data_IF_733569740702
#
_entry.id   IF_733569740702
#
_cell.length_a   1.000
_cell.length_b   1.000
_cell.length_c   1.000
_cell.angle_alpha   90.00
_cell.angle_beta   90.00
_cell.angle_gamma   90.00
#
_symmetry.space_group_name_H-M   'P 1'
#
loop_
_entity.id
_entity.type
_entity.pdbx_description
1 polymer ?
#
# COMPACT_ATOMS: atom_id res chain seq x y z
N UNK A 1 43.97 22.70 -20.81
CA UNK A 1 43.24 22.69 -19.30
C UNK A 1 41.51 21.97 -19.05
N UNK A 2 42.61 21.30 -17.92
CA UNK A 2 41.84 20.20 -17.72
C UNK A 2 41.15 20.93 -15.91
N UNK A 3 39.98 20.83 -15.34
CA UNK A 3 39.68 20.87 -14.36
C UNK A 3 38.33 20.22 -13.88
N UNK A 4 38.85 18.87 -13.78
CA UNK A 4 37.93 17.87 -12.93
C UNK A 4 37.55 18.59 -11.15
N UNK A 5 36.42 17.97 -11.26
CA UNK A 5 35.44 18.32 -9.98
C UNK A 5 34.61 17.43 -9.37
N UNK A 6 35.82 16.50 -8.77
CA UNK A 6 34.92 14.82 -8.40
C UNK A 6 34.50 15.43 -6.80
N UNK A 7 33.19 15.07 -6.02
CA UNK A 7 33.20 15.31 -4.63
C UNK A 7 31.93 14.26 -4.57
N UNK A 8 32.24 13.20 -4.17
CA UNK A 8 31.72 12.31 -3.06
C UNK A 8 30.29 11.59 -2.82
N UNK A 9 30.32 10.49 -3.26
CA UNK A 9 29.01 9.53 -2.95
C UNK A 9 29.09 9.35 -0.95
N UNK A 10 28.36 10.11 0.10
CA UNK A 10 28.64 9.46 1.09
C UNK A 10 27.50 8.39 1.24
N UNK A 11 28.21 7.04 0.89
CA UNK A 11 27.56 6.02 1.12
C UNK A 11 28.10 5.64 2.84
N UNK A 12 27.31 5.64 3.75
CA UNK A 12 27.34 5.27 5.30
C UNK A 12 26.97 3.63 5.52
N UNK A 13 27.28 2.46 5.30
CA UNK A 13 27.41 1.68 6.58
C UNK A 13 28.28 1.57 6.87
N UNK A 14 27.55 1.39 8.39
CA UNK A 14 28.43 1.06 9.53
C UNK A 14 28.13 -0.24 10.38
N UNK A 15 28.84 -1.06 10.51
CA UNK A 15 28.51 -2.68 11.00
C UNK A 15 28.89 -2.50 12.34
N UNK A 16 27.70 -3.06 13.28
CA UNK A 16 28.14 -4.13 14.49
C UNK A 16 29.66 -4.33 14.94
N UNK A 17 29.77 -3.86 16.13
CA UNK A 17 30.41 -4.94 17.13
C UNK A 17 30.21 -4.90 18.52
N UNK A 18 28.88 -5.29 18.71
CA UNK A 18 28.92 -7.03 19.85
C UNK A 18 29.62 -6.54 21.19
N UNK A 19 28.92 -6.81 22.23
CA UNK A 19 29.46 -7.14 23.27
C UNK A 19 28.31 -8.24 24.39
N UNK A 20 27.58 -9.10 24.55
CA UNK A 20 27.23 -9.77 25.75
C UNK A 20 27.24 -11.41 25.37
N UNK A 21 28.34 -12.24 25.61
CA UNK A 21 28.02 -13.68 25.65
C UNK A 21 27.32 -14.05 26.54
N UNK A 22 26.58 -14.96 26.59
CA UNK A 22 25.67 -15.59 27.61
C UNK A 22 25.57 -16.85 26.73
N UNK A 23 25.84 -18.25 27.07
CA UNK A 23 26.33 -19.06 27.00
C UNK A 23 24.50 -20.54 27.64
N UNK A 24 24.22 -21.24 26.95
CA UNK A 24 23.72 -22.27 27.58
C UNK A 24 22.67 -22.14 27.70
N UNK A 25 21.55 -23.03 26.46
CA UNK A 25 20.53 -23.67 26.49
C UNK A 25 19.75 -24.39 25.26
N UNK A 26 19.66 -25.58 24.46
CA UNK A 26 19.58 -25.89 24.04
C UNK A 26 17.88 -26.02 24.43
N UNK A 27 16.57 -25.09 23.56
CA UNK A 27 15.41 -25.50 23.78
C UNK A 27 14.61 -25.35 22.33
N UNK A 28 14.23 -26.31 22.10
CA UNK A 28 13.16 -27.22 20.83
C UNK A 28 12.07 -26.40 21.68
N UNK A 29 12.01 -25.20 20.73
CA UNK A 29 10.27 -24.52 20.93
C UNK A 29 9.58 -24.18 19.49
N UNK A 30 8.79 -25.78 19.32
CA UNK A 30 7.81 -25.87 19.15
C UNK A 30 6.44 -25.26 19.83
N UNK A 31 6.34 -23.57 19.34
CA UNK A 31 5.36 -22.86 19.79
C UNK A 31 4.16 -22.46 18.53
N UNK A 32 3.37 -22.63 19.09
CA UNK A 32 2.19 -22.56 18.07
C UNK A 32 1.55 -21.04 17.27
N UNK A 33 1.94 -21.12 16.64
CA UNK A 33 1.74 -19.67 15.75
C UNK A 33 -0.13 -19.17 15.35
N UNK A 34 -0.54 -20.70 15.42
CA UNK A 34 -2.18 -20.22 15.49
C UNK A 34 -3.42 -20.01 16.03
N UNK A 35 -2.90 -19.88 17.19
CA UNK A 35 -4.02 -19.24 18.81
C UNK A 35 -3.99 -17.84 18.15
N UNK A 36 -3.41 -17.14 18.17
CA UNK A 36 -3.72 -15.07 18.20
C UNK A 36 -4.22 -15.16 17.15
N UNK A 37 -4.31 -15.57 15.38
CA UNK A 37 -5.16 -15.34 14.38
C UNK A 37 -6.26 -15.90 14.66
N UNK A 38 -6.83 -17.28 15.03
CA UNK A 38 -7.81 -17.93 15.57
C UNK A 38 -8.60 -16.85 16.45
N UNK A 39 -8.20 -16.45 17.31
CA UNK A 39 -8.70 -15.28 18.65
C UNK A 39 -9.15 -13.75 17.46
N UNK A 40 -8.52 -13.49 16.80
CA UNK A 40 -9.03 -12.08 15.86
C UNK A 40 -10.09 -12.76 14.81
N UNK A 41 -10.00 -13.90 13.98
CA UNK A 41 -11.27 -13.95 13.93
C UNK A 41 -12.38 -14.63 14.46
N UNK A 42 -12.71 -15.20 15.83
CA UNK A 42 -13.62 -15.51 16.48
C UNK A 42 -14.05 -14.08 17.05
N UNK A 43 -13.48 -13.02 17.21
CA UNK A 43 -13.93 -11.85 17.70
C UNK A 43 -14.68 -11.04 16.79
N UNK A 44 -14.32 -11.12 15.51
CA UNK A 44 -15.25 -10.19 14.42
C UNK A 44 -16.37 -10.84 14.03
N UNK A 45 -16.72 -12.46 14.23
CA UNK A 45 -17.71 -13.01 14.05
C UNK A 45 -18.88 -12.88 14.58
N UNK A 46 -19.15 -12.40 16.10
CA UNK A 46 -19.87 -11.60 16.81
C UNK A 46 -20.85 -10.16 16.71
N UNK A 47 -20.08 -9.80 15.93
CA UNK A 47 -20.48 -8.35 15.43
C UNK A 47 -22.00 -8.49 14.63
N UNK A 48 -22.48 -9.58 14.16
CA UNK A 48 -23.28 -9.97 12.58
C UNK A 48 -24.16 -10.82 13.63
N UNK A 49 -25.00 -10.36 14.40
CA UNK A 49 -26.80 -11.58 14.49
C UNK A 49 -27.34 -10.64 13.60
N UNK A 50 -28.05 -11.36 12.43
CA UNK A 50 -28.94 -10.79 11.30
C UNK A 50 -30.40 -11.22 12.36
N UNK A 51 -31.21 -10.56 12.71
CA UNK A 51 -33.12 -10.67 12.71
C UNK A 51 -33.28 -12.28 11.44
N UNK A 52 -34.08 -12.89 12.25
CA UNK A 52 -34.88 -13.69 11.26
C UNK A 52 -35.54 -12.85 10.22
N UNK A 53 -35.00 -12.80 9.11
CA UNK A 53 -35.99 -12.16 7.70
C UNK A 53 -36.40 -13.79 6.86
N UNK A 54 -37.72 -13.70 6.51
CA UNK A 54 -38.91 -14.81 5.55
C UNK A 54 -37.89 -14.57 4.87
N UNK A 55 -38.35 -15.89 4.14
CA UNK A 55 -37.55 -16.10 2.83
C UNK A 55 -37.76 -15.64 1.39
N UNK A 56 -37.63 -15.14 0.64
CA UNK A 56 -37.66 -14.20 -0.78
C UNK A 56 -36.71 -15.03 -1.54
N UNK A 57 -37.39 -15.22 -2.47
CA UNK A 57 -36.47 -16.06 -3.81
C UNK A 57 -35.52 -15.18 -4.57
N UNK A 58 -34.71 -14.83 -4.29
CA UNK A 58 -33.41 -14.55 -4.67
C UNK A 58 -32.52 -15.54 -5.30
N UNK A 59 -32.50 -15.78 -6.39
CA UNK A 59 -31.08 -16.78 -7.65
C UNK A 59 -30.22 -16.77 -6.68
N UNK A 60 -29.99 -17.80 -6.04
CA UNK A 60 -28.45 -18.16 -5.25
C UNK A 60 -26.95 -17.88 -6.11
N UNK A 61 -26.50 -17.04 -6.01
CA UNK A 61 -25.19 -17.08 -6.73
C UNK A 61 -24.31 -18.03 -7.16
N UNK A 62 -24.28 -18.57 -8.29
CA UNK A 62 -22.88 -19.76 -7.97
C UNK A 62 -21.78 -19.45 -7.27
N UNK A 63 -21.58 -20.60 -6.10
CA UNK A 63 -20.05 -20.42 -5.74
C UNK A 63 -18.93 -19.98 -6.19
N UNK A 64 -18.96 -18.67 -5.52
CA UNK A 64 -17.44 -17.86 -6.04
C UNK A 64 -16.03 -19.15 -5.63
N UNK A 65 -14.92 -19.04 -6.57
CA UNK A 65 -13.82 -19.73 -5.96
C UNK A 65 -13.42 -18.24 -5.43
N UNK A 66 -12.47 -18.89 -4.53
CA UNK A 66 -11.95 -17.79 -3.72
C UNK A 66 -10.74 -16.76 -4.08
N UNK A 67 -10.54 -17.30 -5.66
CA UNK A 67 -9.42 -16.28 -6.29
C UNK A 67 -10.47 -15.28 -7.37
N UNK A 68 -11.96 -15.62 -7.40
CA UNK A 68 -12.62 -15.51 -8.26
C UNK A 68 -13.57 -14.09 -6.86
N UNK A 69 -13.79 -14.38 -5.69
CA UNK A 69 -13.84 -13.42 -4.86
C UNK A 69 -13.00 -12.49 -5.08
N UNK A 70 -11.48 -12.61 -4.75
CA UNK A 70 -10.63 -11.87 -4.50
C UNK A 70 -10.07 -10.79 -5.69
N UNK A 71 -10.96 -10.95 -6.89
CA UNK A 71 -11.01 -10.76 -8.53
C UNK A 71 -11.83 -9.21 -8.26
N UNK A 72 -13.06 -9.78 -7.78
CA UNK A 72 -13.86 -8.83 -7.65
C UNK A 72 -13.60 -7.84 -6.57
N UNK A 73 -13.17 -8.31 -5.11
CA UNK A 73 -12.49 -7.45 -4.63
C UNK A 73 -11.08 -6.51 -5.17
N UNK A 74 -10.71 -6.72 -5.58
CA UNK A 74 -9.53 -5.88 -6.69
C UNK A 74 -10.34 -5.09 -7.25
N UNK A 75 -11.01 -5.61 -8.36
CA UNK A 75 -12.09 -4.62 -9.01
C UNK A 75 -13.10 -3.46 -8.28
N UNK A 76 -13.28 -3.81 -7.12
CA UNK A 76 -14.37 -2.63 -6.36
C UNK A 76 -12.99 -1.82 -5.43
N UNK A 77 -11.66 -2.06 -5.70
CA UNK A 77 -10.52 -0.80 -5.31
C UNK A 77 -10.16 -0.10 -6.27
N UNK A 78 -10.18 -0.83 -7.58
CA UNK A 78 -10.31 0.09 -8.84
C UNK A 78 -10.97 0.79 -9.30
N UNK A 79 -12.09 0.38 -8.89
CA UNK A 79 -13.18 1.43 -9.64
C UNK A 79 -13.25 2.38 -8.45
N UNK A 80 -12.77 2.06 -6.83
CA UNK A 80 -12.60 3.63 -6.55
C UNK A 80 -11.75 4.24 -6.15
N UNK A 81 -10.94 4.21 -7.06
CA UNK A 81 -9.56 4.89 -7.80
C UNK A 81 -9.65 5.51 -8.82
N UNK A 82 -10.22 5.08 -9.86
CA UNK A 82 -10.68 5.31 -11.27
C UNK A 82 -11.48 6.05 -11.36
N UNK A 83 -12.14 6.51 -10.45
CA UNK A 83 -13.55 7.10 -10.62
C UNK A 83 -13.19 8.68 -10.36
N UNK A 84 -13.74 9.39 -11.87
CA UNK A 84 -13.60 11.03 -11.76
C UNK A 84 -14.75 11.59 -12.19
N UNK A 85 -14.95 12.70 -11.90
CA UNK A 85 -16.57 13.38 -11.63
C UNK A 85 -16.10 13.87 -13.00
N UNK A 86 -17.60 13.83 -14.03
CA UNK A 86 -17.43 15.08 -14.77
C UNK A 86 -17.11 16.61 -14.94
N UNK A 87 -16.27 16.99 -15.76
CA UNK A 87 -16.25 18.20 -15.82
C UNK A 87 -14.35 18.40 -15.07
N UNK A 88 -13.94 17.26 -14.14
CA UNK A 88 -12.46 17.18 -13.51
C UNK A 88 -11.01 17.69 -14.58
N UNK A 89 -10.78 18.71 -14.19
CA UNK A 89 -9.62 19.00 -15.35
C UNK A 89 -8.39 19.29 -13.83
N UNK A 90 -7.25 18.30 -14.01
CA UNK A 90 -6.31 18.54 -13.19
C UNK A 90 -5.73 19.67 -13.48
N UNK A 91 -5.45 20.53 -14.52
CA UNK A 91 -4.12 21.75 -14.49
C UNK A 91 -4.90 22.91 -14.02
N UNK A 92 -6.46 22.93 -13.69
CA UNK A 92 -6.91 23.97 -12.77
C UNK A 92 -6.59 23.99 -11.53
N UNK A 93 -5.81 22.86 -11.23
CA UNK A 93 -5.20 22.92 -9.32
C UNK A 93 -4.10 22.75 -9.51
N UNK A 94 -3.05 23.25 -10.48
CA UNK A 94 -1.74 22.93 -10.61
C UNK A 94 -1.04 24.12 -9.41
N UNK A 95 -1.63 25.48 -9.50
CA UNK A 95 -1.10 26.32 -8.44
C UNK A 95 -1.42 25.90 -7.23
N UNK A 96 -1.62 24.54 -6.98
CA UNK A 96 -1.83 24.28 -5.48
C UNK A 96 -0.70 24.01 -5.41
N UNK A 97 0.38 23.52 -5.83
CA UNK A 97 1.74 22.59 -5.63
C UNK A 97 3.00 23.35 -5.74
N UNK A 98 2.66 24.81 -6.08
CA UNK A 98 3.52 25.67 -6.47
C UNK A 98 4.76 25.92 -5.36
N UNK A 99 5.61 26.01 -5.10
CA UNK A 99 6.55 26.15 -4.09
C UNK A 99 6.99 25.10 -3.37
N UNK A 100 6.39 23.42 -3.96
CA UNK A 100 6.57 21.97 -2.86
C UNK A 100 7.29 21.19 -3.69
N UNK A 101 7.81 21.36 -5.54
CA UNK A 101 8.58 21.06 -6.29
C UNK A 101 8.85 19.77 -5.41
N UNK A 102 9.83 19.82 -4.57
CA UNK A 102 10.47 19.23 -3.85
C UNK A 102 9.94 17.21 -3.72
N UNK A 103 8.09 17.41 -3.21
CA UNK A 103 7.36 16.78 -2.65
C UNK A 103 6.60 16.56 -3.90
N UNK A 104 6.28 17.10 -5.07
CA UNK A 104 5.76 16.78 -5.91
C UNK A 104 6.72 16.67 -7.55
N UNK A 105 6.56 15.89 -7.60
CA UNK A 105 8.00 15.95 -8.88
C UNK A 105 6.59 15.04 -10.49
N UNK A 106 7.64 15.14 -10.87
CA UNK A 106 6.82 14.47 -11.97
C UNK A 106 7.05 12.83 -12.13
N UNK A 107 8.19 12.29 -11.12
CA UNK A 107 8.42 10.71 -11.04
C UNK A 107 7.07 10.19 -10.02
N UNK A 108 7.23 8.59 -10.39
CA UNK A 108 5.85 8.36 -9.83
C UNK A 108 5.54 8.42 -8.65
N UNK A 109 6.95 7.72 -8.28
CA UNK A 109 6.37 7.96 -6.28
C UNK A 109 6.12 9.47 -5.81
N UNK A 110 6.11 10.75 -6.46
CA UNK A 110 6.06 11.67 -6.06
C UNK A 110 4.76 12.46 -6.74
N UNK A 111 4.07 12.26 -7.97
CA UNK A 111 3.27 12.16 -8.57
C UNK A 111 1.89 12.84 -8.18
N UNK A 112 1.63 14.03 -8.52
CA UNK A 112 0.44 14.89 -7.94
C UNK A 112 -0.34 14.12 -8.10
N UNK A 113 -0.72 13.14 -9.28
CA UNK A 113 -2.45 12.19 -9.58
C UNK A 113 -2.90 11.26 -8.32
N UNK A 114 -2.05 11.28 -7.26
CA UNK A 114 -1.95 10.65 -6.04
C UNK A 114 -2.73 11.63 -4.97
N UNK A 115 -2.74 13.03 -5.17
CA UNK A 115 -3.18 13.60 -4.63
C UNK A 115 -4.70 13.39 -4.55
N UNK A 116 -5.20 14.03 -6.32
CA UNK A 116 -6.31 13.68 -6.61
C UNK A 116 -7.31 12.53 -6.46
N UNK A 117 -6.33 11.16 -6.58
CA UNK A 117 -6.71 9.85 -5.99
C UNK A 117 -7.41 9.91 -4.47
N UNK A 118 -6.06 10.50 -3.56
CA UNK A 118 -6.72 10.65 -2.43
C UNK A 118 -7.44 11.35 -1.53
N UNK A 119 -8.77 12.39 -2.72
CA UNK A 119 -9.90 13.14 -2.78
C UNK A 119 -11.08 12.43 -3.58
N UNK A 120 -10.87 11.43 -4.37
CA UNK A 120 -11.62 10.82 -5.66
C UNK A 120 -12.10 12.22 -6.50
N UNK A 121 -10.48 12.21 -6.82
CA UNK A 121 -11.15 13.91 -7.79
C UNK A 121 -12.04 14.77 -7.50
N UNK A 122 -12.82 14.90 -6.12
CA UNK A 122 -13.57 15.69 -5.62
C UNK A 122 -12.91 16.96 -6.12
N UNK A 123 -13.80 17.93 -6.83
CA UNK A 123 -13.60 19.17 -7.19
C UNK A 123 -13.66 20.19 -6.05
N UNK A 124 -14.94 20.44 -5.13
CA UNK A 124 -15.37 20.58 -4.27
C UNK A 124 -14.20 20.90 -3.28
N UNK A 125 -13.82 19.57 -2.74
CA UNK A 125 -13.02 18.94 -1.65
C UNK A 125 -11.44 19.29 -2.35
N UNK A 126 -11.18 19.80 -3.64
CA UNK A 126 -9.99 19.76 -3.60
C UNK A 126 -9.30 21.43 -4.01
N UNK A 127 -10.69 22.49 -4.39
CA UNK A 127 -11.06 23.76 -4.35
C UNK A 127 -10.65 24.10 -3.02
N UNK A 128 -11.55 23.16 -1.73
CA UNK A 128 -11.45 24.02 -0.60
C UNK A 128 -9.83 23.52 0.36
N UNK A 129 -8.86 22.54 -0.25
CA UNK A 129 -7.38 22.39 -0.24
C UNK A 129 -7.02 23.35 -0.59
N UNK A 130 -7.59 24.02 -2.18
CA UNK A 130 -6.31 25.45 -2.57
C UNK A 130 -6.52 26.81 -1.80
N UNK A 131 -8.16 26.62 -1.19
CA UNK A 131 -8.21 27.92 -0.49
C UNK A 131 -7.11 28.14 0.96
N UNK A 132 -7.25 26.26 1.42
CA UNK A 132 -6.37 26.47 2.67
C UNK A 132 -4.94 26.63 2.73
N UNK A 133 -4.17 25.93 1.67
CA UNK A 133 -3.12 26.36 0.82
C UNK A 133 -2.54 27.26 0.87
N UNK A 134 -3.46 27.95 0.15
CA UNK A 134 -3.28 29.54 -0.58
C UNK A 134 -3.04 30.46 0.61
N UNK A 135 -4.32 30.39 1.87
CA UNK A 135 -3.84 30.94 3.23
C UNK A 135 -2.98 30.45 3.73
N UNK A 136 -2.33 29.51 4.07
CA UNK A 136 -1.06 29.46 4.98
C UNK A 136 -0.23 29.64 3.82
N UNK A 137 0.13 29.75 2.43
CA UNK A 137 1.05 30.27 1.50
C UNK A 137 1.26 32.04 1.75
N UNK A 138 -0.06 32.41 1.58
CA UNK A 138 0.06 34.04 2.15
C UNK A 138 0.86 35.03 2.87
N UNK A 139 1.14 34.30 3.77
CA UNK A 139 2.25 35.06 5.07
C UNK A 139 3.58 34.83 5.11
N UNK A 140 3.70 34.01 3.88
CA UNK A 140 5.12 33.95 3.98
C UNK A 140 5.73 33.51 5.00
N UNK A 141 5.62 32.91 6.59
CA UNK A 141 5.84 32.32 7.34
C UNK A 141 6.25 30.48 7.02
N UNK A 142 7.39 30.37 7.69
CA UNK A 142 8.03 28.67 7.30
C UNK A 142 7.10 28.09 7.81
N UNK A 143 6.42 28.17 9.51
CA UNK A 143 5.40 26.82 10.12
C UNK A 143 4.29 27.33 8.71
N UNK A 144 3.72 27.57 8.75
CA UNK A 144 2.72 27.75 7.35
C UNK A 144 2.60 27.18 6.89
N UNK A 145 3.62 27.15 5.97
CA UNK A 145 4.36 26.78 4.61
C UNK A 145 4.69 25.07 4.58
N UNK A 146 4.74 24.88 5.68
CA UNK A 146 5.42 23.22 6.29
C UNK A 146 3.75 22.62 6.43
N UNK A 147 3.07 23.46 7.35
CA UNK A 147 1.27 22.79 7.50
C UNK A 147 0.85 22.41 6.11
N UNK A 148 1.00 23.66 5.36
CA UNK A 148 0.54 23.31 3.97
C UNK A 148 0.91 21.87 3.20
N UNK A 149 1.96 22.09 3.37
CA UNK A 149 2.96 20.78 2.66
C UNK A 149 2.50 19.16 3.18
N UNK A 150 2.67 19.27 4.68
CA UNK A 150 1.66 18.56 5.28
C UNK A 150 0.78 18.22 4.87
N UNK A 151 -0.18 18.79 4.32
CA UNK A 151 -1.58 18.76 4.28
C UNK A 151 -1.93 18.05 2.88
N UNK A 152 -0.96 18.68 2.00
CA UNK A 152 -1.28 17.77 0.22
C UNK A 152 0.02 16.19 0.33
N UNK A 153 1.02 16.50 1.45
CA UNK A 153 1.75 14.85 1.45
C UNK A 153 0.49 13.80 1.67
N UNK A 154 -0.25 14.02 2.88
CA UNK A 154 -1.07 13.13 3.68
C UNK A 154 -2.04 12.88 2.99
N UNK A 155 -2.55 13.85 2.04
CA UNK A 155 -3.40 13.43 0.81
C UNK A 155 -3.26 12.81 -0.79
N UNK A 156 -1.79 12.94 -0.51
CA UNK A 156 -0.62 11.83 -1.47
C UNK A 156 -0.76 10.55 -1.05
N UNK A 157 -0.35 10.76 0.32
CA UNK A 157 0.03 9.18 1.04
C UNK A 157 -1.47 8.44 0.67
N UNK A 158 -2.85 9.16 1.57
CA UNK A 158 -4.01 8.34 1.49
C UNK A 158 -3.88 7.51 -0.37
N UNK A 159 -3.70 8.58 -1.20
CA UNK A 159 -3.57 8.11 -2.19
C UNK A 159 -3.13 6.85 -3.03
N UNK A 160 -1.80 7.52 -2.71
CA UNK A 160 -0.37 6.15 -3.16
C UNK A 160 -0.94 4.94 -2.26
N UNK A 161 -1.20 4.51 -1.13
CA UNK A 161 -0.96 3.54 -0.65
C UNK A 161 -2.30 2.44 -0.87
N UNK A 162 -2.89 3.08 -2.20
CA UNK A 162 -4.23 2.20 -2.37
C UNK A 162 -3.75 2.21 -4.12
N UNK A 163 -3.08 3.11 -4.54
CA UNK A 163 -3.17 2.59 -5.98
C UNK A 163 -1.98 1.90 -5.96
N UNK A 164 -0.86 1.80 -5.28
CA UNK A 164 0.48 0.22 -5.58
C UNK A 164 -0.11 -0.59 -5.26
N UNK A 165 -1.64 -0.87 -4.60
CA UNK A 165 -2.18 -2.52 -4.60
C UNK A 165 -2.13 -2.51 -5.84
N UNK A 166 -2.81 -1.92 -7.03
CA UNK A 166 -3.83 -2.14 -7.83
C UNK A 166 -3.42 -1.65 -9.30
N UNK A 167 -2.03 -1.32 -9.13
CA UNK A 167 -1.15 -1.20 -10.45
C UNK A 167 -1.05 -2.49 -11.25
N UNK A 168 -1.20 -2.35 -12.60
CA UNK A 168 -1.42 -3.63 -13.17
C UNK A 168 0.03 -4.03 -13.71
N UNK A 169 1.04 -2.86 -13.58
CA UNK A 169 2.86 -3.35 -14.06
C UNK A 169 3.49 -3.25 -12.71
N UNK A 170 2.83 -2.83 -11.70
CA UNK A 170 3.78 -2.57 -10.19
C UNK A 170 4.21 -3.80 -9.71
N UNK A 171 4.10 -3.66 -8.09
CA UNK A 171 5.16 -4.91 -7.49
C UNK A 171 4.01 -5.68 -6.55
N UNK A 172 2.87 -4.96 -6.18
CA UNK A 172 1.75 -6.05 -5.33
C UNK A 172 1.04 -6.72 -6.02
N UNK A 173 -0.44 -6.76 -6.54
CA UNK A 173 -1.62 -6.94 -7.35
C UNK A 173 -1.30 -6.61 -8.66
N UNK A 174 -0.61 -6.86 -9.26
CA UNK A 174 0.55 -6.69 -10.90
C UNK A 174 -0.43 -8.09 -11.60
N UNK A 175 -0.22 -8.00 -12.78
CA UNK A 175 -0.98 -9.31 -14.08
C UNK A 175 0.07 -10.32 -13.32
N UNK A 176 0.92 -9.99 -13.23
CA UNK A 176 2.31 -11.31 -13.08
C UNK A 176 2.11 -11.80 -11.72
N UNK A 177 2.34 -10.90 -10.73
CA UNK A 177 1.93 -11.80 -9.36
C UNK A 177 0.44 -12.23 -9.11
N UNK A 178 -0.77 -11.74 -9.62
CA UNK A 178 -2.16 -12.66 -9.88
C UNK A 178 -2.13 -13.87 -10.29
N UNK A 179 -1.21 -14.04 -11.79
CA UNK A 179 -0.93 -14.97 -12.15
C UNK A 179 -0.53 -15.81 -11.33
N UNK A 180 1.31 -15.94 -10.63
CA UNK A 180 1.25 -16.45 -9.94
C UNK A 180 0.14 -17.18 -8.90
N UNK A 181 -0.59 -16.18 -7.72
CA UNK A 181 -1.46 -16.56 -6.40
C UNK A 181 -2.22 -17.16 -7.41
N UNK A 182 -2.76 -17.50 -8.57
CA UNK A 182 -3.67 -18.01 -9.23
C UNK A 182 -2.90 -19.44 -9.06
N UNK A 183 -1.47 -19.50 -9.96
CA UNK A 183 -1.01 -21.00 -10.17
C UNK A 183 -0.78 -21.85 -8.70
N UNK A 184 -0.49 -21.34 -8.09
CA UNK A 184 -0.29 -21.48 -6.56
C UNK A 184 -1.20 -22.42 -6.20
N UNK A 185 -2.46 -21.85 -6.47
CA UNK A 185 -3.76 -22.12 -5.55
C UNK A 185 -3.74 -22.32 -4.13
N UNK A 186 -3.22 -21.73 -3.55
CA UNK A 186 -2.75 -21.05 -2.62
C UNK A 186 -3.87 -20.41 -1.65
N UNK A 187 -5.03 -21.43 -1.18
CA UNK A 187 -6.28 -21.04 -0.99
C UNK A 187 -6.28 -19.60 0.39
N UNK A 188 -5.07 -20.54 1.14
CA UNK A 188 -4.98 -19.45 2.78
C UNK A 188 -4.62 -18.00 2.03
N UNK A 189 -2.98 -18.19 1.35
CA UNK A 189 -2.52 -16.98 0.89
C UNK A 189 -3.74 -15.69 0.30
N UNK A 190 -4.45 -16.51 -0.80
CA UNK A 190 -5.58 -15.96 -1.34
C UNK A 190 -6.69 -15.25 -0.49
N UNK A 191 -7.14 -15.87 0.77
CA UNK A 191 -8.03 -15.61 1.35
C UNK A 191 -7.63 -14.14 2.34
N UNK A 192 -6.59 -14.22 2.83
CA UNK A 192 -5.67 -13.35 3.33
C UNK A 192 -5.80 -12.07 2.71
N UNK A 193 -5.37 -11.97 1.14
CA UNK A 193 -5.05 -11.02 0.42
C UNK A 193 -6.13 -10.53 0.23
N UNK A 194 -7.61 -11.47 -0.30
CA UNK A 194 -9.36 -11.01 -0.14
C UNK A 194 -9.56 -10.20 0.91
N UNK A 195 -9.40 -10.62 2.21
CA UNK A 195 -9.66 -9.88 3.21
C UNK A 195 -8.75 -8.44 3.22
N UNK A 196 -7.29 -8.53 3.38
CA UNK A 196 -6.51 -7.36 3.58
C UNK A 196 -7.34 -5.98 2.31
N UNK A 197 -7.61 -6.77 1.11
CA UNK A 197 -8.15 -5.83 0.10
C UNK A 197 -9.71 -5.32 0.11
N UNK A 198 -10.37 -5.96 1.04
CA UNK A 198 -11.63 -5.49 1.26
C UNK A 198 -11.82 -4.53 2.55
N UNK A 199 -10.81 -4.78 3.33
CA UNK A 199 -10.26 -3.49 4.28
C UNK A 199 -10.07 -2.56 4.09
N UNK A 200 -9.08 -2.67 3.06
CA UNK A 200 -8.24 -1.76 2.63
C UNK A 200 -9.34 -0.88 2.03
N UNK A 201 -10.66 -1.44 0.83
CA UNK A 201 -11.35 -0.55 0.71
C UNK A 201 -12.46 0.65 1.47
N UNK A 202 -12.34 -0.40 2.64
CA UNK A 202 -13.58 0.17 3.66
C UNK A 202 -12.76 0.88 4.72
N UNK A 203 -11.26 0.87 4.55
CA UNK A 203 -11.06 1.63 5.16
C UNK A 203 -10.45 3.16 4.49
N UNK A 204 -10.49 3.42 3.19
CA UNK A 204 -10.63 4.33 2.03
C UNK A 204 -11.71 4.97 2.20
N UNK A 205 -12.67 3.93 2.23
CA UNK A 205 -13.82 4.85 1.57
C UNK A 205 -14.06 5.58 3.34
N UNK A 206 -13.67 5.40 4.30
CA UNK A 206 -13.58 6.02 5.59
C UNK A 206 -12.81 6.87 5.80
N UNK A 207 -12.00 7.09 5.72
CA UNK A 207 -10.47 7.79 5.63
C UNK A 207 -11.03 9.27 4.41
N UNK A 208 -11.71 8.79 3.53
CA UNK A 208 -12.01 9.75 2.57
C UNK A 208 -13.09 10.96 2.98
N UNK A 209 -14.32 9.95 3.83
CA UNK A 209 -14.91 10.94 4.39
C UNK A 209 -14.82 11.78 5.55
N UNK A 210 -13.62 11.61 5.95
CA UNK A 210 -13.00 11.95 7.50
C UNK A 210 -12.43 13.18 6.66
N UNK A 211 -11.13 12.96 5.13
CA UNK A 211 -10.95 14.16 4.87
C UNK A 211 -12.09 15.39 4.25
N UNK A 212 -12.50 14.71 3.61
CA UNK A 212 -13.57 15.76 3.15
C UNK A 212 -14.36 16.67 4.79
N UNK A 213 -14.71 16.47 5.49
CA UNK A 213 -14.71 16.71 6.52
C UNK A 213 -14.02 17.64 7.34
N UNK A 214 -12.72 16.98 7.42
CA UNK A 214 -11.51 17.91 8.30
C UNK A 214 -11.10 19.19 7.21
N UNK A 215 -11.12 18.87 5.69
CA UNK A 215 -10.69 20.08 4.51
C UNK A 215 -12.03 20.62 4.56
N UNK A 216 -13.88 20.32 5.17
CA UNK A 216 -14.14 21.51 5.05
C UNK A 216 -14.30 22.50 6.38
N UNK A 217 -14.54 21.94 7.30
CA UNK A 217 -13.87 22.56 8.46
C UNK A 217 -12.65 23.43 8.87
N UNK A 218 -12.07 23.18 8.69
CA UNK A 218 -10.33 23.90 8.25
C UNK A 218 -10.53 24.65 7.09
N UNK A 219 -11.26 25.15 6.72
CA UNK A 219 -11.13 25.93 4.55
C UNK A 219 -12.20 27.04 5.16
N UNK A 220 -13.37 26.45 6.33
CA UNK A 220 -14.25 27.65 6.90
C UNK A 220 -13.50 28.48 8.25
N UNK A 221 -12.45 28.22 8.14
CA UNK A 221 -11.59 29.15 9.37
C UNK A 221 -11.25 30.63 9.09
N UNK A 222 -11.58 31.40 9.90
CA UNK A 222 -10.92 33.03 8.83
C UNK A 222 -9.53 33.62 9.84
N UNK A 223 -8.72 32.49 10.59
CA UNK A 223 -7.72 33.03 11.07
C UNK A 223 -6.21 32.18 10.43
N UNK A 224 -5.45 32.56 9.82
CA UNK A 224 -4.38 31.66 9.50
C UNK A 224 -3.80 30.93 10.23
N UNK A 225 -3.56 31.28 11.55
CA UNK A 225 -2.91 30.43 13.35
C UNK A 225 -3.74 29.38 13.01
N UNK A 226 -5.38 29.40 12.95
CA UNK A 226 -5.94 28.47 13.46
C UNK A 226 -6.25 27.71 12.41
N UNK A 227 -5.79 27.47 10.88
CA UNK A 227 -5.75 27.23 9.71
C UNK A 227 -4.79 25.88 10.05
N UNK A 228 -3.27 26.85 10.49
CA UNK A 228 -2.13 25.71 10.80
C UNK A 228 -2.16 25.16 11.63
N UNK A 229 -2.99 25.43 12.74
CA UNK A 229 -3.30 24.66 13.93
C UNK A 229 -4.01 23.24 13.80
N UNK A 230 -4.95 23.56 12.99
CA UNK A 230 -6.24 22.58 12.72
C UNK A 230 -5.39 21.30 11.84
N UNK A 231 -4.52 22.32 10.73
CA UNK A 231 -4.12 21.37 9.67
C UNK A 231 -2.92 20.69 10.46
N UNK A 232 -1.86 20.75 11.45
CA UNK A 232 -1.02 20.43 12.62
C UNK A 232 -1.97 19.02 13.18
N UNK A 233 -2.91 19.16 13.90
CA UNK A 233 -3.74 18.30 14.34
C UNK A 233 -4.44 17.22 13.44
N UNK A 234 -4.76 17.70 12.29
CA UNK A 234 -5.13 16.52 11.05
C UNK A 234 -3.29 15.44 10.29
N UNK A 235 -2.73 16.38 10.47
CA UNK A 235 -1.89 15.64 9.17
C UNK A 235 -0.29 15.89 10.09
N UNK A 236 -0.03 16.24 10.99
CA UNK A 236 0.79 16.20 11.91
C UNK A 236 0.98 14.59 12.55
N UNK A 237 2.57 14.76 12.94
CA UNK A 237 3.21 13.53 13.26
C UNK A 237 2.09 12.81 14.28
N UNK A 238 1.19 13.65 15.20
CA UNK A 238 0.08 12.51 16.48
C UNK A 238 -1.20 12.82 15.51
N UNK A 239 -1.51 13.40 14.58
CA UNK A 239 -2.85 13.86 13.59
C UNK A 239 -3.83 12.90 13.40
N UNK A 240 -4.52 13.25 13.53
CA UNK A 240 -5.95 11.87 13.67
C UNK A 240 -6.01 11.09 12.65
N UNK A 241 -6.13 12.18 11.04
CA UNK A 241 -5.82 11.18 10.18
C UNK A 241 -4.99 10.93 9.71
N UNK A 242 -3.71 11.07 9.62
CA UNK A 242 -2.68 10.69 9.66
C UNK A 242 -2.37 9.28 9.94
N UNK A 243 -2.83 9.35 11.24
CA UNK A 243 -2.89 8.31 11.98
C UNK A 243 -3.79 6.78 11.15
N UNK A 244 -4.90 7.58 11.01
CA UNK A 244 -5.65 6.39 9.74
C UNK A 244 -5.41 5.80 8.21
N UNK A 245 -4.15 6.58 7.92
CA UNK A 245 -3.51 6.51 6.54
C UNK A 245 -1.91 5.91 6.96
N UNK A 246 -1.21 6.04 8.26
CA UNK A 246 0.19 5.46 8.31
C UNK A 246 0.27 5.09 9.33
N UNK A 247 -0.37 5.02 10.39
CA UNK A 247 0.14 4.29 11.24
C UNK A 247 -1.01 3.14 12.10
N UNK A 248 -0.23 2.05 12.48
CA UNK A 248 -1.28 0.62 12.62
C UNK A 248 -1.48 -0.40 11.64
N UNK A 249 -2.01 -1.39 11.93
CA UNK A 249 -2.00 -2.74 11.07
C UNK A 249 -3.08 -2.68 10.02
N UNK A 250 -4.13 -1.98 10.75
CA UNK A 250 -5.49 -1.15 10.16
C UNK A 250 -5.08 0.02 8.99
N UNK A 251 -4.45 0.72 9.53
CA UNK A 251 -4.31 2.22 8.67
C UNK A 251 -4.21 1.54 6.77
N UNK A 252 -4.10 2.56 6.13
CA UNK A 252 -3.95 2.13 4.59
C UNK A 252 -2.41 1.65 4.23
N UNK A 253 -1.42 2.15 4.66
CA UNK A 253 -0.35 1.98 4.49
C UNK A 253 -0.39 0.19 5.08
N UNK A 254 -0.46 -0.27 6.26
CA UNK A 254 -0.75 -1.45 7.27
C UNK A 254 -1.31 -2.45 6.35
N UNK A 255 -2.38 -2.41 5.67
CA UNK A 255 -3.51 -3.52 5.13
C UNK A 255 -2.82 -3.14 3.39
N UNK A 256 -1.86 -2.25 3.01
CA UNK A 256 -0.84 -2.34 1.42
C UNK A 256 -0.11 -3.37 1.84
N UNK A 257 0.81 -3.21 2.94
CA UNK A 257 2.00 -3.98 3.48
C UNK A 257 1.69 -5.30 3.71
N UNK A 258 0.94 -5.95 4.69
CA UNK A 258 0.09 -6.97 4.42
C UNK A 258 -0.34 -7.53 3.44
N UNK A 259 -0.90 -7.02 2.53
CA UNK A 259 -1.24 -7.63 0.78
C UNK A 259 0.59 -7.92 0.39
N UNK A 260 1.33 -6.78 -0.07
CA UNK A 260 2.62 -6.40 -0.16
C UNK A 260 3.28 -8.03 0.42
N UNK A 261 3.40 -7.93 1.16
CA UNK A 261 4.29 -9.07 2.26
C UNK A 261 3.67 -10.38 2.00
N UNK A 262 2.17 -10.78 1.91
CA UNK A 262 1.86 -11.65 1.16
C UNK A 262 2.05 -12.31 -0.10
N UNK A 263 2.09 -11.28 -0.73
CA UNK A 263 2.84 -11.26 -2.19
C UNK A 263 3.90 -11.73 -2.41
N UNK A 264 5.07 -10.65 -1.76
CA UNK A 264 6.27 -11.00 -1.95
C UNK A 264 6.63 -12.35 -1.76
N UNK A 265 6.45 -12.52 -0.63
CA UNK A 265 6.56 -14.22 0.38
C UNK A 265 6.18 -15.37 -0.78
N UNK A 266 5.26 -14.96 -1.59
CA UNK A 266 4.64 -16.41 -2.76
C UNK A 266 5.91 -16.24 -3.95
N UNK A 267 5.62 -14.42 -4.07
CA UNK A 267 6.99 -14.61 -5.37
C UNK A 267 8.40 -15.50 -5.22
N UNK A 268 8.81 -15.22 -3.64
CA UNK A 268 10.26 -15.49 -3.53
C UNK A 268 9.98 -17.36 -3.39
N UNK A 269 8.63 -18.01 -2.55
CA UNK A 269 8.62 -19.58 -2.83
C UNK A 269 8.47 -19.68 -3.99
N UNK A 270 7.99 -19.48 -4.80
CA UNK A 270 7.49 -19.70 -6.44
C UNK A 270 9.16 -19.57 -6.70
N UNK A 271 9.84 -18.33 -6.78
CA UNK A 271 11.45 -18.67 -7.64
C UNK A 271 12.09 -19.93 -7.24
N UNK A 272 11.82 -20.06 -5.75
CA UNK A 272 12.55 -21.00 -4.53
C UNK A 272 12.29 -22.54 -5.61
N UNK A 273 11.31 -22.71 -6.09
CA UNK A 273 10.60 -24.10 -6.57
C UNK A 273 11.52 -24.03 -8.25
N UNK A 274 11.00 -22.96 -8.83
CA UNK A 274 11.71 -22.85 -10.11
C UNK A 274 13.39 -23.15 -10.12
N UNK A 275 13.95 -22.45 -9.35
CA UNK A 275 15.50 -22.75 -9.23
C UNK A 275 15.63 -24.30 -8.96
N UNK A 276 14.93 -24.83 -7.92
CA UNK A 276 15.40 -26.06 -7.44
C UNK A 276 15.08 -27.27 -9.04
N UNK A 277 13.75 -26.97 -9.02
CA UNK A 277 13.41 -27.73 -10.46
C UNK A 277 14.15 -27.33 -12.01
N UNK A 278 15.04 -26.53 -11.96
CA UNK A 278 15.41 -26.39 -13.04
C UNK A 278 16.84 -27.27 -12.91
N UNK A 279 17.57 -27.32 -11.49
CA UNK A 279 18.61 -28.26 -10.98
C UNK A 279 18.35 -29.67 -11.25
N UNK A 280 16.84 -29.89 -11.00
CA UNK A 280 16.71 -31.94 -11.07
C UNK A 280 16.67 -31.88 -12.04
N UNK A 281 16.20 -30.64 -13.20
CA UNK A 281 16.33 -31.40 -14.34
C UNK A 281 17.84 -31.54 -15.25
N UNK A 282 18.45 -30.21 -14.85
CA UNK A 282 19.76 -30.37 -15.34
C UNK A 282 20.77 -31.82 -14.89
N UNK A 283 20.65 -31.85 -13.66
CA UNK A 283 20.98 -33.16 -13.30
C UNK A 283 20.30 -34.84 -13.48
N UNK A 284 19.59 -34.99 -13.74
CA UNK A 284 18.94 -35.72 -15.00
C UNK A 284 19.47 -35.67 -16.13
N UNK A 285 19.56 -35.01 -16.90
CA UNK A 285 19.95 -34.70 -18.23
C UNK A 285 21.37 -35.01 -18.01
N UNK A 286 22.50 -34.57 -17.37
CA UNK A 286 23.50 -35.36 -16.76
C UNK A 286 23.91 -36.61 -16.68
N UNK A 287 22.73 -37.40 -16.12
CA UNK A 287 22.87 -38.62 -15.60
C UNK A 287 22.48 -39.79 -16.84
N UNK A 288 21.75 -39.29 -17.87
CA UNK A 288 21.40 -39.15 -18.94
C UNK A 288 22.44 -39.47 -19.94
N UNK A 289 23.20 -38.79 -20.48
CA UNK A 289 24.59 -38.53 -20.90
C UNK A 289 25.01 -40.23 -21.31
N UNK A 290 25.23 -40.32 -21.94
CA UNK A 290 25.84 -42.10 -22.01
C UNK A 290 27.36 -42.03 -22.32
N UNK A 291 28.11 -42.91 -20.99
CA UNK A 291 29.80 -42.54 -20.66
C UNK A 291 30.35 -43.16 -22.08
N UNK A 292 30.84 -41.75 -22.95
CA UNK A 292 31.51 -42.46 -23.92
C UNK A 292 32.60 -43.67 -23.05
N UNK A 293 32.26 -45.12 -23.44
CA UNK A 293 33.53 -45.84 -23.76
C UNK A 293 34.69 -45.67 -24.32
N UNK A 294 35.65 -45.24 -23.44
CA UNK A 294 36.94 -45.04 -24.28
C UNK A 294 37.46 -46.30 -25.00
N UNK A 295 37.51 -46.65 -26.33
CA UNK A 295 38.53 -47.25 -27.30
C UNK A 295 39.53 -47.21 -26.62
N UNK A 296 40.06 -48.52 -26.26
CA UNK A 296 41.56 -48.89 -26.20
C UNK A 296 42.05 -49.11 -27.53
N UNK A 297 43.00 -48.38 -28.10
CA UNK A 297 43.20 -48.50 -29.17
C UNK A 297 44.37 -49.47 -28.70
N UNK A 298 44.57 -50.28 -29.33
CA UNK A 298 45.86 -51.60 -29.75
C UNK A 298 46.43 -50.84 -30.30
#
# INVERSE_FOLDING_TARGET
>A
MIRTGMIICAVSILGLLMLSCAAGAKVSSNSPINLHAVKIIHTMNQLNTPDPIKPSPYKVPLPQTPYAALLESLGKLKDSINSKPEGFDKSTFDDIFNDFNRSFRSDDYYSKDYFYIGLKHGIIHIERVRQVVRALKATGIAADKEAAEKLLIGLRDSGIYVSDVVEEDGQILSNANLSILQKSNNIEVINVVRLALGNLHLKREHVIELLKEKIRDISGLKKVASIRDAVNLTFGKNGEILEKIENGHDSLLGLRDIIKNKIDDLVEQQERQDRLSARIKEEELKKKSPKKKGSKKE
#
